data_IF_882330053969
#
_entry.id   IF_882330053969
#
_cell.length_a   1.000
_cell.length_b   1.000
_cell.length_c   1.000
_cell.angle_alpha   90.00
_cell.angle_beta   90.00
_cell.angle_gamma   90.00
#
_symmetry.space_group_name_H-M   'P 1'
#
loop_
_entity.id
_entity.type
_entity.pdbx_description
1 polymer ?
#
# COMPACT_ATOMS: atom_id res chain seq x y z
N UNK A 1 -40.82 40.52 -58.22
CA UNK A 1 -40.25 41.67 -56.82
C UNK A 1 -40.77 41.25 -55.21
N UNK A 2 -42.02 41.34 -55.21
CA UNK A 2 -42.53 40.40 -54.10
C UNK A 2 -42.94 39.35 -53.15
N UNK A 3 -42.16 38.15 -54.35
CA UNK A 3 -41.96 36.72 -53.56
C UNK A 3 -40.61 36.35 -53.38
N UNK A 4 -39.75 36.76 -53.30
CA UNK A 4 -38.37 36.89 -53.19
C UNK A 4 -38.09 37.10 -51.43
N UNK A 5 -39.12 38.48 -51.54
CA UNK A 5 -38.97 38.93 -49.95
C UNK A 5 -39.47 38.49 -48.70
N UNK A 6 -40.70 37.26 -49.13
CA UNK A 6 -41.22 36.61 -48.65
C UNK A 6 -40.91 35.20 -47.85
N UNK A 7 -40.16 34.48 -48.82
CA UNK A 7 -38.92 32.91 -48.84
C UNK A 7 -38.09 33.77 -47.90
N UNK A 8 -37.17 34.80 -48.06
CA UNK A 8 -36.44 35.20 -47.60
C UNK A 8 -36.54 35.19 -45.66
N UNK A 9 -38.06 35.64 -45.55
CA UNK A 9 -38.66 36.21 -44.11
C UNK A 9 -38.98 35.01 -43.49
N UNK A 10 -39.35 33.81 -44.37
CA UNK A 10 -39.64 32.62 -43.66
C UNK A 10 -38.64 31.79 -43.65
N UNK A 11 -37.27 31.58 -44.37
CA UNK A 11 -36.39 31.44 -43.80
C UNK A 11 -35.34 31.69 -42.96
N UNK A 12 -35.41 33.32 -42.16
CA UNK A 12 -34.88 33.55 -41.49
C UNK A 12 -35.63 33.20 -40.00
N UNK A 13 -37.36 33.29 -39.92
CA UNK A 13 -38.06 32.91 -38.87
C UNK A 13 -38.29 31.29 -38.66
N UNK A 14 -37.48 30.58 -39.54
CA UNK A 14 -36.92 29.22 -39.01
C UNK A 14 -35.99 28.69 -38.39
N UNK A 15 -34.87 29.88 -38.49
CA UNK A 15 -33.43 29.59 -37.86
C UNK A 15 -33.65 30.11 -36.52
N UNK A 16 -34.96 30.86 -36.50
CA UNK A 16 -35.18 31.13 -34.78
C UNK A 16 -35.42 29.93 -33.68
N UNK A 17 -36.71 28.82 -34.73
CA UNK A 17 -37.23 27.87 -33.47
C UNK A 17 -36.46 26.92 -33.24
N UNK A 18 -34.99 26.39 -33.49
CA UNK A 18 -34.37 25.60 -33.45
C UNK A 18 -33.31 25.96 -31.91
N UNK A 19 -33.52 27.09 -31.84
CA UNK A 19 -32.39 27.56 -30.70
C UNK A 19 -33.51 26.80 -28.89
N UNK A 20 -34.02 25.62 -29.18
CA UNK A 20 -34.64 24.98 -27.79
C UNK A 20 -33.91 23.51 -27.49
N UNK A 21 -32.93 23.86 -27.17
CA UNK A 21 -32.38 22.67 -26.06
C UNK A 21 -31.53 21.65 -26.69
N UNK A 22 -30.98 22.02 -27.66
CA UNK A 22 -29.41 20.84 -28.09
C UNK A 22 -28.51 20.95 -26.70
N UNK A 23 -28.43 20.34 -25.42
CA UNK A 23 -27.03 20.32 -24.65
C UNK A 23 -26.14 19.87 -25.47
N UNK A 24 -25.32 20.45 -25.87
CA UNK A 24 -23.89 20.29 -26.16
C UNK A 24 -22.90 18.84 -25.23
N UNK A 25 -23.06 18.20 -25.63
CA UNK A 25 -22.05 17.14 -25.25
C UNK A 25 -20.86 18.03 -23.68
N UNK A 26 -21.07 18.03 -22.62
CA UNK A 26 -20.27 18.58 -21.87
C UNK A 26 -19.02 17.53 -21.80
N UNK A 27 -17.90 18.00 -21.81
CA UNK A 27 -16.76 17.03 -21.24
C UNK A 27 -17.14 17.56 -19.79
N UNK A 28 -15.63 17.86 -19.29
CA UNK A 28 -15.52 17.67 -17.48
C UNK A 28 -15.91 19.08 -17.44
N UNK A 29 -16.88 19.40 -15.94
CA UNK A 29 -17.24 21.17 -15.26
C UNK A 29 -16.04 21.98 -15.69
N UNK A 30 -16.98 23.10 -16.27
CA UNK A 30 -15.49 24.11 -15.36
C UNK A 30 -15.73 24.40 -13.84
N UNK A 31 -14.57 24.79 -13.39
CA UNK A 31 -14.45 25.40 -12.32
C UNK A 31 -15.60 25.68 -11.08
N UNK A 32 -16.05 27.51 -11.97
CA UNK A 32 -17.41 27.66 -11.51
C UNK A 32 -18.01 26.60 -11.44
N UNK A 33 -18.64 25.65 -12.57
CA UNK A 33 -20.14 24.73 -12.00
C UNK A 33 -19.87 24.06 -10.75
N UNK A 34 -18.02 23.46 -10.72
CA UNK A 34 -17.94 22.62 -9.67
C UNK A 34 -18.46 23.08 -8.31
N UNK A 35 -17.67 24.32 -8.38
CA UNK A 35 -17.85 25.40 -7.37
C UNK A 35 -19.07 25.94 -7.04
N UNK A 36 -20.26 25.91 -7.80
CA UNK A 36 -21.43 26.61 -7.22
C UNK A 36 -21.92 26.59 -6.11
N UNK A 37 -22.51 27.29 -5.57
CA UNK A 37 -22.82 27.14 -4.30
C UNK A 37 -21.96 27.19 -3.55
N UNK A 38 -20.97 27.01 -3.78
CA UNK A 38 -19.31 27.35 -2.67
C UNK A 38 -19.58 28.10 -1.43
N UNK A 39 -20.17 30.03 -1.91
CA UNK A 39 -20.78 30.90 -0.84
C UNK A 39 -22.40 30.74 -0.37
N UNK A 40 -22.95 29.85 -0.37
CA UNK A 40 -23.83 29.76 0.28
C UNK A 40 -23.67 28.82 1.60
N UNK A 41 -24.29 29.18 2.87
CA UNK A 41 -24.31 28.91 4.06
C UNK A 41 -24.70 27.70 4.43
N UNK A 42 -25.26 27.16 3.49
CA UNK A 42 -26.06 25.45 3.88
C UNK A 42 -25.07 24.30 2.68
N UNK A 43 -23.97 25.26 2.14
CA UNK A 43 -23.12 24.65 1.49
C UNK A 43 -22.89 23.10 1.58
N UNK A 44 -23.34 21.67 0.96
CA UNK A 44 -22.57 20.69 1.69
C UNK A 44 -20.65 20.20 1.98
N UNK A 45 -20.53 21.16 1.39
CA UNK A 45 -18.85 20.99 1.40
C UNK A 45 -18.22 22.63 1.22
N UNK A 46 -16.83 22.62 1.80
CA UNK A 46 -15.74 23.53 1.99
C UNK A 46 -14.61 24.14 0.64
N UNK A 47 -14.01 25.48 0.15
CA UNK A 47 -13.70 25.37 -0.70
C UNK A 47 -12.73 25.98 0.03
N UNK A 48 -10.81 25.10 -0.48
CA UNK A 48 -10.19 26.09 0.55
C UNK A 48 -8.87 25.94 -1.09
N UNK A 49 -8.25 26.99 -1.33
CA UNK A 49 -7.12 27.31 -2.40
C UNK A 49 -5.72 27.27 -1.60
N UNK A 50 -5.04 26.33 -2.15
CA UNK A 50 -3.95 25.77 -1.94
C UNK A 50 -2.93 27.34 -2.47
N UNK A 51 -2.13 27.31 -1.81
CA UNK A 51 -0.91 28.64 -1.94
C UNK A 51 -0.12 28.33 -0.70
N UNK A 52 0.80 29.25 -0.49
CA UNK A 52 1.83 29.20 0.69
C UNK A 52 1.45 29.43 1.85
N UNK A 53 0.63 30.01 2.44
CA UNK A 53 0.52 30.64 2.90
C UNK A 53 -0.90 29.30 4.04
N UNK A 54 -1.33 28.17 2.66
CA UNK A 54 -2.22 27.48 3.38
C UNK A 54 -1.82 26.30 3.48
N UNK A 55 -0.54 25.94 2.71
CA UNK A 55 -0.48 24.44 2.41
C UNK A 55 0.27 24.08 3.78
N UNK A 56 1.04 24.71 4.57
CA UNK A 56 1.58 24.43 5.51
C UNK A 56 0.53 23.94 7.12
N UNK A 57 -0.13 24.63 7.25
CA UNK A 57 -1.47 24.74 7.78
C UNK A 57 -2.02 23.18 7.76
N UNK A 58 -2.24 23.13 6.30
CA UNK A 58 -3.39 22.00 5.68
C UNK A 58 -2.40 20.90 5.70
N UNK A 59 -1.17 20.68 6.07
CA UNK A 59 -0.14 19.55 6.39
C UNK A 59 -0.54 18.62 7.50
N UNK A 60 -0.58 19.58 8.98
CA UNK A 60 -1.56 19.24 9.95
C UNK A 60 -2.40 18.85 10.30
N UNK A 61 -3.60 19.38 9.39
CA UNK A 61 -5.06 18.46 9.09
C UNK A 61 -5.26 16.98 9.43
N UNK A 62 -6.30 16.72 10.03
CA UNK A 62 -6.15 15.30 10.25
C UNK A 62 -6.16 14.38 8.93
N UNK A 63 -5.81 13.41 8.54
CA UNK A 63 -6.38 12.71 7.18
C UNK A 63 -7.59 11.65 7.13
N UNK A 64 -8.10 11.38 6.18
CA UNK A 64 -9.52 10.93 6.07
C UNK A 64 -9.39 9.38 6.68
N UNK A 65 -10.30 8.77 6.88
CA UNK A 65 -10.14 7.57 7.43
C UNK A 65 -9.62 6.61 7.04
N UNK A 66 -8.78 6.25 7.67
CA UNK A 66 -7.58 5.12 7.15
C UNK A 66 -8.20 3.99 8.32
N UNK A 67 -9.18 2.98 7.66
CA UNK A 67 -9.55 1.87 8.33
C UNK A 67 -8.85 1.74 9.26
N UNK A 68 -8.86 0.19 9.98
CA UNK A 68 -8.21 -0.12 11.24
C UNK A 68 -6.59 -0.30 10.87
N UNK A 69 -5.67 1.05 10.97
CA UNK A 69 -4.54 1.23 10.67
C UNK A 69 -3.97 0.15 11.42
N UNK A 70 -2.79 -0.13 10.71
CA UNK A 70 -1.95 -1.33 11.59
C UNK A 70 -1.43 -0.48 12.40
N UNK A 71 -0.64 -1.05 13.41
CA UNK A 71 -0.36 -0.30 14.16
C UNK A 71 1.30 -0.51 13.98
N UNK A 72 1.93 0.82 14.16
CA UNK A 72 3.32 1.47 13.63
C UNK A 72 3.95 0.13 13.80
N UNK A 73 5.20 0.49 13.03
CA UNK A 73 6.61 -0.37 12.51
C UNK A 73 7.08 -0.28 14.44
N UNK A 74 8.02 -1.38 14.72
CA UNK A 74 8.37 -1.60 15.38
C UNK A 74 9.96 -1.75 15.06
N UNK A 75 10.95 -1.38 15.88
CA UNK A 75 12.08 -0.95 15.49
C UNK A 75 12.93 -2.39 15.59
N UNK A 76 13.96 -2.11 15.49
CA UNK A 76 14.84 -3.49 15.54
C UNK A 76 15.37 -3.36 17.26
N UNK A 77 15.38 -4.84 17.73
CA UNK A 77 15.69 -5.33 19.03
C UNK A 77 16.29 -6.55 19.35
N UNK A 78 17.04 -6.70 20.39
CA UNK A 78 17.41 -8.16 19.82
C UNK A 78 16.94 -8.98 21.07
N UNK A 79 16.81 -9.94 19.94
CA UNK A 79 15.79 -11.51 19.78
C UNK A 79 15.99 -11.61 20.91
N UNK A 80 14.80 -13.01 21.31
CA UNK A 80 15.05 -13.98 22.30
C UNK A 80 16.56 -14.60 22.46
N UNK A 81 17.39 -14.99 23.42
CA UNK A 81 18.24 -15.87 23.00
C UNK A 81 18.15 -16.98 21.83
N UNK A 82 18.98 -17.00 20.97
CA UNK A 82 19.02 -17.95 20.05
C UNK A 82 18.87 -19.33 20.36
N UNK A 83 18.71 -20.08 19.19
CA UNK A 83 18.72 -21.73 19.18
C UNK A 83 18.16 -22.49 20.77
N UNK A 84 17.60 -22.39 21.37
CA UNK A 84 16.76 -22.36 22.68
C UNK A 84 15.74 -23.60 22.05
N UNK A 85 15.64 -24.74 22.43
CA UNK A 85 14.81 -25.94 22.36
C UNK A 85 13.86 -25.65 23.37
N UNK A 86 12.82 -25.94 22.42
CA UNK A 86 11.15 -25.47 22.83
C UNK A 86 10.53 -26.03 23.26
N UNK A 87 9.30 -26.36 23.32
CA UNK A 87 8.51 -27.72 24.23
C UNK A 87 7.83 -27.66 22.33
N UNK A 88 8.00 -28.62 21.88
CA UNK A 88 7.32 -28.90 20.27
C UNK A 88 8.46 -29.27 19.71
N UNK A 89 9.53 -28.90 19.76
CA UNK A 89 10.46 -29.21 18.96
C UNK A 89 11.06 -30.72 19.09
N UNK A 90 11.77 -31.21 17.62
CA UNK A 90 12.08 -32.99 17.72
C UNK A 90 13.73 -32.50 18.31
N UNK A 91 13.88 -33.93 18.83
CA UNK A 91 15.70 -33.66 19.10
C UNK A 91 15.72 -34.97 18.09
N UNK A 92 17.12 -35.30 17.29
CA UNK A 92 17.41 -36.40 17.29
C UNK A 92 18.41 -36.77 18.06
N UNK A 93 18.66 -37.95 18.98
CA UNK A 93 19.50 -38.28 19.81
C UNK A 93 20.45 -39.47 19.43
N UNK A 94 21.79 -39.25 19.29
CA UNK A 94 22.31 -40.49 19.08
C UNK A 94 23.51 -40.78 20.63
N UNK A 95 23.58 -42.00 20.69
CA UNK A 95 24.08 -42.70 21.90
C UNK A 95 25.24 -43.28 21.30
N UNK A 96 26.71 -43.20 21.60
CA UNK A 96 27.51 -44.27 21.47
C UNK A 96 28.12 -44.47 22.86
N UNK A 97 28.11 -45.76 23.20
CA UNK A 97 29.02 -46.97 24.05
C UNK A 97 30.04 -47.24 23.98
N UNK A 98 30.57 -47.38 24.84
CA UNK A 98 32.20 -47.37 24.40
C UNK A 98 32.69 -48.81 25.54
N UNK A 99 32.27 -49.09 26.31
CA UNK A 99 32.47 -49.98 27.20
C UNK A 99 31.84 -51.80 27.01
N UNK A 100 32.57 -52.73 27.49
CA UNK A 100 32.21 -54.11 27.06
C UNK A 100 30.84 -54.71 27.89
N UNK A 101 30.37 -54.03 27.85
CA UNK A 101 28.99 -54.08 29.05
C UNK A 101 27.71 -53.52 28.83
N UNK A 102 27.50 -53.22 27.23
CA UNK A 102 26.27 -52.50 26.73
C UNK A 102 25.02 -52.56 27.40
N UNK A 103 24.50 -51.79 28.08
CA UNK A 103 23.33 -51.58 28.52
C UNK A 103 22.35 -51.12 27.58
N UNK A 104 22.38 -50.22 26.49
CA UNK A 104 21.71 -49.39 25.41
C UNK A 104 21.78 -50.04 24.46
N UNK A 105 23.24 -50.80 24.23
CA UNK A 105 23.49 -51.30 22.69
C UNK A 105 22.89 -53.05 22.49
N UNK A 106 22.76 -53.13 21.44
CA UNK A 106 22.73 -54.94 21.01
C UNK A 106 24.39 -55.05 21.49
N UNK A 107 24.52 -56.46 21.29
CA UNK A 107 26.11 -56.85 21.39
C UNK A 107 26.78 -56.93 19.93
N UNK A 108 27.68 -56.00 19.93
CA UNK A 108 28.41 -56.35 18.60
C UNK A 108 27.99 -54.98 17.77
N UNK A 109 26.57 -53.54 18.48
CA UNK A 109 26.75 -52.58 18.45
C UNK A 109 26.92 -51.15 18.89
N UNK A 110 27.81 -50.71 19.00
CA UNK A 110 28.35 -49.71 19.67
C UNK A 110 27.14 -48.26 19.60
N UNK A 111 26.30 -48.06 18.69
CA UNK A 111 25.37 -46.57 18.58
C UNK A 111 24.00 -46.90 18.53
N UNK A 112 23.29 -46.33 19.00
CA UNK A 112 21.94 -46.49 19.14
C UNK A 112 21.61 -44.75 18.98
N UNK A 113 20.92 -45.09 17.52
CA UNK A 113 20.04 -43.32 17.34
C UNK A 113 18.22 -43.48 17.63
N UNK A 114 17.90 -42.82 18.17
CA UNK A 114 16.67 -42.02 18.73
C UNK A 114 16.24 -41.15 17.96
N UNK A 115 15.78 -41.33 16.89
CA UNK A 115 15.47 -40.26 16.18
C UNK A 115 13.77 -39.27 15.96
N UNK A 116 13.77 -38.21 16.04
CA UNK A 116 12.25 -37.59 15.96
C UNK A 116 11.71 -37.66 17.36
N UNK A 117 12.91 -37.66 18.49
CA UNK A 117 11.86 -37.20 19.68
C UNK A 117 11.24 -35.81 19.93
N UNK A 118 10.02 -36.08 20.12
CA UNK A 118 9.62 -34.44 20.39
C UNK A 118 9.09 -34.18 22.18
N UNK A 119 10.18 -32.54 22.19
CA UNK A 119 10.04 -32.10 23.50
C UNK A 119 8.45 -31.58 24.06
N UNK A 120 7.98 -32.72 24.69
CA UNK A 120 6.72 -32.67 25.38
C UNK A 120 6.71 -31.59 25.98
N UNK A 121 5.30 -30.80 26.14
CA UNK A 121 4.74 -29.73 26.68
C UNK A 121 5.39 -28.87 27.78
N UNK A 122 5.44 -30.02 28.90
CA UNK A 122 6.63 -29.99 30.38
C UNK A 122 7.98 -29.31 29.82
N UNK A 123 8.49 -29.34 28.72
CA UNK A 123 10.02 -29.18 28.20
C UNK A 123 10.69 -30.28 28.33
N UNK A 124 10.36 -31.73 28.90
CA UNK A 124 11.17 -32.88 28.82
C UNK A 124 11.04 -33.70 27.63
N UNK A 125 12.24 -34.78 26.94
CA UNK A 125 12.17 -35.59 26.16
C UNK A 125 12.87 -37.07 26.88
N UNK A 126 11.68 -38.12 26.66
CA UNK A 126 12.05 -39.25 27.23
C UNK A 126 12.81 -40.02 26.63
N UNK A 127 14.39 -40.75 27.22
CA UNK A 127 14.99 -41.39 26.85
C UNK A 127 14.97 -42.41 27.87
N UNK A 128 15.00 -43.93 26.68
CA UNK A 128 15.43 -44.92 27.28
C UNK A 128 16.00 -44.96 28.56
N UNK A 129 15.81 -46.07 29.53
CA UNK A 129 17.02 -46.07 30.83
C UNK A 129 17.43 -44.44 31.42
N UNK A 130 17.16 -43.57 31.17
CA UNK A 130 17.44 -42.21 31.26
C UNK A 130 15.96 -40.86 31.59
N UNK A 131 14.93 -42.24 31.50
CA UNK A 131 13.27 -41.47 31.99
C UNK A 131 13.48 -40.06 31.06
N UNK A 132 12.97 -39.13 32.44
CA UNK A 132 12.41 -37.74 31.73
C UNK A 132 13.24 -36.98 31.84
N UNK A 133 14.15 -36.04 30.38
CA UNK A 133 15.01 -35.30 30.83
C UNK A 133 14.76 -33.75 30.47
N UNK A 134 14.56 -32.51 31.08
CA UNK A 134 14.36 -31.65 30.91
C UNK A 134 15.19 -31.10 30.03
N UNK A 135 14.82 -30.45 28.97
CA UNK A 135 16.04 -29.85 27.88
C UNK A 135 15.15 -28.46 26.93
N UNK A 136 14.11 -28.26 27.84
CA UNK A 136 13.15 -27.24 26.97
C UNK A 136 14.01 -25.73 27.48
N UNK A 137 14.51 -24.42 26.96
CA UNK A 137 14.87 -23.69 27.77
C UNK A 137 16.32 -23.52 27.76
N UNK A 138 17.03 -24.86 27.11
CA UNK A 138 18.79 -24.83 26.70
C UNK A 138 18.61 -25.07 26.04
N UNK A 139 20.43 -24.90 25.25
CA UNK A 139 21.06 -25.13 23.95
C UNK A 139 21.16 -26.40 23.42
N UNK A 140 21.07 -26.73 22.51
CA UNK A 140 21.52 -27.94 22.34
C UNK A 140 22.80 -28.50 22.78
N UNK A 141 23.89 -27.44 23.15
CA UNK A 141 25.21 -28.29 23.65
C UNK A 141 24.85 -28.39 25.47
N UNK A 142 24.18 -27.38 25.66
CA UNK A 142 23.85 -27.49 27.25
C UNK A 142 22.76 -29.00 27.27
N UNK A 143 21.82 -29.03 26.11
CA UNK A 143 20.85 -30.12 26.33
C UNK A 143 21.56 -31.57 26.02
N UNK A 144 22.40 -31.59 25.47
CA UNK A 144 23.92 -32.89 25.44
C UNK A 144 24.52 -33.17 26.93
N UNK A 145 24.72 -31.98 27.28
CA UNK A 145 25.10 -32.07 28.44
C UNK A 145 24.49 -32.46 29.68
N UNK A 146 23.27 -32.35 29.43
CA UNK A 146 21.87 -32.54 30.50
C UNK A 146 21.76 -33.65 30.27
N UNK A 147 21.69 -34.44 29.03
CA UNK A 147 21.35 -35.73 28.83
C UNK A 147 22.63 -36.82 28.77
N UNK A 148 23.98 -36.39 28.32
CA UNK A 148 24.98 -37.31 28.80
C UNK A 148 25.22 -37.46 30.36
N UNK A 149 25.03 -36.48 31.29
CA UNK A 149 25.25 -36.61 32.95
C UNK A 149 24.22 -37.72 33.27
N UNK A 150 23.08 -37.39 32.88
CA UNK A 150 21.80 -38.73 33.07
C UNK A 150 21.94 -39.74 32.67
N UNK A 151 22.95 -40.36 31.58
CA UNK A 151 23.01 -41.33 31.03
C UNK A 151 24.70 -41.96 31.64
N UNK A 152 25.57 -40.74 32.10
CA UNK A 152 26.63 -41.69 32.41
C UNK A 152 26.66 -42.00 33.65
N UNK A 153 25.72 -41.86 34.56
CA UNK A 153 25.02 -42.38 35.66
C UNK A 153 24.58 -43.51 35.87
N UNK A 154 24.36 -44.16 34.31
CA UNK A 154 23.73 -45.95 34.20
C UNK A 154 24.78 -46.64 33.37
N UNK A 155 25.58 -45.97 32.36
CA UNK A 155 26.86 -46.31 31.52
C UNK A 155 27.88 -45.24 31.46
N UNK A 156 28.54 -45.56 32.27
CA UNK A 156 29.74 -44.12 32.53
C UNK A 156 30.49 -43.91 31.11
N UNK A 157 30.47 -44.72 30.08
CA UNK A 157 31.54 -45.04 28.76
C UNK A 157 30.38 -44.00 27.75
N UNK A 158 29.45 -43.45 27.68
CA UNK A 158 28.21 -43.09 27.14
C UNK A 158 28.68 -41.63 26.64
N UNK A 159 28.67 -41.34 25.07
CA UNK A 159 29.08 -40.18 24.34
C UNK A 159 27.46 -40.13 23.80
N UNK A 160 26.83 -38.17 23.96
CA UNK A 160 25.68 -38.05 23.06
C UNK A 160 25.79 -37.30 22.09
N UNK A 161 25.05 -37.10 21.21
CA UNK A 161 25.27 -36.12 20.05
C UNK A 161 23.45 -35.73 19.88
N UNK A 162 22.84 -34.29 19.95
CA UNK A 162 21.73 -34.02 19.26
C UNK A 162 21.62 -32.88 18.24
N UNK A 163 20.99 -33.54 17.39
CA UNK A 163 20.87 -32.65 16.36
C UNK A 163 19.37 -32.19 16.85
N UNK A 164 19.34 -30.56 16.33
CA UNK A 164 17.47 -29.83 16.86
C UNK A 164 16.91 -29.79 15.94
N UNK A 165 16.28 -30.05 15.58
CA UNK A 165 15.25 -29.71 14.43
C UNK A 165 13.44 -28.81 15.05
N UNK A 166 14.20 -27.77 14.70
CA UNK A 166 13.26 -26.57 14.90
C UNK A 166 11.29 -27.22 15.31
N UNK A 167 10.31 -26.84 16.04
CA UNK A 167 9.37 -26.65 15.72
C UNK A 167 8.54 -25.26 15.32
N UNK A 168 7.13 -25.23 15.71
CA UNK A 168 6.13 -24.37 14.89
C UNK A 168 6.92 -23.03 15.62
N UNK A 169 7.02 -23.02 17.35
CA UNK A 169 7.41 -21.82 18.25
C UNK A 169 9.03 -21.36 17.60
N UNK A 170 9.85 -22.11 16.98
CA UNK A 170 11.18 -21.89 16.52
C UNK A 170 11.97 -21.63 15.05
N UNK A 171 10.00 -21.30 14.18
CA UNK A 171 10.72 -21.14 13.18
C UNK A 171 9.39 -19.54 12.51
N UNK A 172 9.40 -19.03 11.75
CA UNK A 172 8.92 -18.07 11.36
C UNK A 172 7.88 -17.85 9.79
N UNK A 173 6.98 -17.37 9.50
CA UNK A 173 6.33 -17.74 8.37
C UNK A 173 6.56 -17.44 7.37
N UNK A 174 7.10 -17.12 6.37
CA UNK A 174 6.49 -16.30 5.65
C UNK A 174 5.35 -16.32 4.10
N UNK A 175 4.40 -15.44 4.18
CA UNK A 175 3.08 -16.36 3.52
C UNK A 175 2.52 -15.64 2.11
N UNK A 176 3.35 -14.89 1.86
CA UNK A 176 2.53 -14.72 -0.02
C UNK A 176 3.78 -13.02 0.02
N UNK A 177 3.59 -12.33 -1.01
CA UNK A 177 4.50 -12.02 -1.73
C UNK A 177 5.63 -11.61 -2.11
N UNK A 178 6.22 -12.80 -2.11
CA UNK A 178 7.68 -13.59 -2.26
C UNK A 178 7.79 -14.40 -3.19
N UNK A 179 8.80 -14.67 -4.35
CA UNK A 179 8.79 -15.98 -4.96
C UNK A 179 8.76 -17.39 -3.97
N UNK A 180 9.58 -17.54 -2.80
CA UNK A 180 9.31 -18.72 -1.82
C UNK A 180 8.83 -18.49 -0.39
N UNK A 181 7.44 -18.70 -0.89
CA UNK A 181 6.80 -18.80 0.48
C UNK A 181 7.06 -19.78 1.57
N UNK A 182 7.08 -20.14 2.47
CA UNK A 182 7.66 -20.78 3.54
C UNK A 182 7.40 -20.59 4.86
N UNK A 183 7.56 -21.99 5.81
CA UNK A 183 8.32 -21.70 7.02
C UNK A 183 9.49 -21.79 7.21
N UNK A 184 10.37 -20.76 7.83
CA UNK A 184 11.79 -20.82 8.33
C UNK A 184 12.17 -20.80 9.46
N UNK A 185 12.95 -21.94 9.78
CA UNK A 185 13.44 -22.09 10.59
C UNK A 185 14.18 -20.73 11.37
N UNK A 186 14.02 -20.38 12.88
CA UNK A 186 15.02 -18.99 13.17
C UNK A 186 16.80 -19.61 12.83
N UNK A 187 17.28 -19.76 12.59
CA UNK A 187 18.87 -19.38 12.70
C UNK A 187 19.78 -18.76 13.68
N UNK A 188 19.63 -17.87 14.34
CA UNK A 188 19.82 -17.01 15.46
C UNK A 188 18.86 -15.85 15.77
N UNK A 189 19.80 -15.46 16.64
CA UNK A 189 18.48 -14.69 17.87
C UNK A 189 18.06 -12.89 17.14
N UNK A 190 19.28 -13.10 16.08
CA UNK A 190 19.63 -11.84 15.52
C UNK A 190 18.96 -11.73 14.12
N UNK A 191 18.26 -12.98 13.43
CA UNK A 191 17.31 -13.25 12.33
C UNK A 191 16.55 -12.26 12.31
N UNK A 192 16.37 -11.17 11.22
CA UNK A 192 15.93 -9.99 10.73
C UNK A 192 14.85 -10.30 10.07
N UNK A 193 13.54 -9.43 9.46
CA UNK A 193 12.65 -9.46 8.68
C UNK A 193 13.18 -9.61 6.98
N UNK A 194 14.34 -8.55 6.93
CA UNK A 194 15.09 -8.77 5.77
C UNK A 194 15.79 -9.86 5.20
N UNK A 195 16.32 -10.35 6.74
CA UNK A 195 16.52 -11.63 6.14
C UNK A 195 16.10 -12.54 6.12
N UNK A 196 14.40 -12.69 5.69
CA UNK A 196 13.63 -13.55 5.82
C UNK A 196 13.35 -13.21 4.57
N UNK A 197 13.21 -11.90 3.65
CA UNK A 197 12.85 -11.78 2.88
C UNK A 197 13.80 -11.99 1.57
N UNK A 198 14.99 -12.30 2.08
CA UNK A 198 16.05 -12.32 1.33
C UNK A 198 15.96 -13.93 1.16
N UNK A 199 15.95 -14.99 1.91
CA UNK A 199 15.48 -16.45 1.80
C UNK A 199 14.42 -16.63 0.94
N UNK A 200 13.20 -15.80 1.26
CA UNK A 200 11.82 -16.20 0.54
C UNK A 200 12.36 -15.76 -0.87
N UNK A 201 13.35 -15.24 -1.65
CA UNK A 201 14.20 -14.66 -2.84
C UNK A 201 13.68 -13.24 -3.11
N UNK A 202 13.60 -12.54 -2.00
CA UNK A 202 13.12 -10.97 -2.36
C UNK A 202 11.70 -10.74 -2.35
N UNK A 203 11.47 -8.92 -2.80
CA UNK A 203 10.37 -8.84 -3.52
C UNK A 203 10.00 -8.73 -4.75
N UNK A 204 9.16 -9.12 -5.30
CA UNK A 204 9.10 -9.18 -6.78
C UNK A 204 9.00 -7.51 -7.43
N UNK A 205 10.12 -7.11 -8.33
CA UNK A 205 10.41 -5.55 -8.94
C UNK A 205 8.54 -5.41 -9.83
N UNK A 206 7.64 -6.58 -9.92
CA UNK A 206 6.56 -6.13 -10.05
C UNK A 206 5.36 -5.86 -9.32
N UNK A 207 5.77 -5.76 -8.30
CA UNK A 207 4.87 -5.16 -7.13
C UNK A 207 5.00 -3.82 -6.77
N UNK A 208 3.90 -3.14 -6.90
CA UNK A 208 3.75 -1.49 -6.89
C UNK A 208 3.84 -1.38 -5.12
N UNK A 209 4.35 -0.64 -5.09
CA UNK A 209 4.94 0.32 -3.28
C UNK A 209 4.80 -0.82 -2.56
N UNK A 210 5.46 -1.86 -2.51
CA UNK A 210 5.44 -2.70 -1.79
C UNK A 210 5.44 -2.62 -0.26
N UNK A 211 4.30 -3.19 0.49
CA UNK A 211 4.64 -3.13 1.92
C UNK A 211 4.43 -4.42 2.74
N UNK A 212 5.29 -4.56 3.59
CA UNK A 212 5.71 -5.66 4.61
C UNK A 212 4.84 -5.56 6.13
N UNK A 213 4.42 -6.75 6.00
CA UNK A 213 3.23 -6.98 6.89
C UNK A 213 4.16 -8.15 8.05
N UNK A 214 3.87 -7.26 9.35
CA UNK A 214 4.86 -8.57 10.13
C UNK A 214 3.28 -8.85 11.28
N UNK A 215 2.81 -9.93 11.47
CA UNK A 215 1.93 -10.16 12.33
C UNK A 215 2.51 -11.13 13.70
N UNK A 216 2.49 -10.36 14.73
CA UNK A 216 3.01 -10.93 16.31
C UNK A 216 2.43 -11.00 17.62
N UNK A 217 1.57 -12.66 17.21
CA UNK A 217 0.58 -12.48 18.35
C UNK A 217 -0.64 -11.93 17.63
N UNK A 218 -1.37 -11.23 18.02
CA UNK A 218 -2.87 -10.17 17.82
C UNK A 218 -2.72 -8.98 17.20
N UNK A 219 -1.15 -8.74 17.25
CA UNK A 219 -0.87 -7.36 16.26
C UNK A 219 -0.40 -7.30 14.70
N UNK A 220 -0.67 -6.61 14.33
CA UNK A 220 -0.20 -6.33 12.74
C UNK A 220 0.24 -4.91 12.57
N UNK A 221 1.85 -5.51 12.07
CA UNK A 221 2.66 -3.85 12.16
C UNK A 221 2.71 -3.62 10.65
N UNK A 222 2.91 -2.64 10.21
CA UNK A 222 2.90 -2.43 8.90
C UNK A 222 4.63 -1.53 8.38
N UNK A 223 4.83 -1.68 7.27
CA UNK A 223 5.80 -1.13 6.98
C UNK A 223 6.05 -1.00 5.22
N UNK A 224 6.50 0.30 4.91
CA UNK A 224 6.86 0.25 3.12
C UNK A 224 8.16 -0.69 3.09
N UNK A 225 8.60 -1.14 1.92
CA UNK A 225 9.56 -1.77 1.84
C UNK A 225 11.02 -0.94 1.92
N UNK A 226 9.99 -0.10 1.39
CA UNK A 226 11.12 1.47 0.51
C UNK A 226 12.04 2.00 2.05
N UNK A 227 11.03 2.28 2.88
CA UNK A 227 11.43 2.68 4.13
C UNK A 227 12.32 1.89 5.34
N UNK A 228 12.17 0.24 4.66
CA UNK A 228 12.60 -0.74 5.73
C UNK A 228 14.37 -0.99 4.80
N UNK A 229 13.80 -0.60 3.26
CA UNK A 229 15.26 -0.45 2.98
C UNK A 229 16.43 0.42 3.39
N UNK A 230 15.34 1.56 3.55
CA UNK A 230 16.66 2.58 3.86
C UNK A 230 16.92 3.13 5.28
N UNK A 231 16.84 2.11 5.71
CA UNK A 231 16.66 2.11 7.70
C UNK A 231 16.73 0.88 8.05
N UNK A 232 18.16 0.62 8.57
CA UNK A 232 18.59 -0.42 9.00
C UNK A 232 17.59 -0.77 10.93
N UNK A 233 17.90 0.36 11.38
CA UNK A 233 17.29 0.62 12.27
C UNK A 233 15.89 -0.04 12.43
N UNK A 234 15.17 0.19 11.37
CA UNK A 234 13.68 -0.60 11.01
C UNK A 234 13.48 -2.17 11.14
N UNK A 235 14.96 -2.70 10.61
CA UNK A 235 15.29 -3.94 10.40
C UNK A 235 14.75 -5.01 11.44
N UNK A 236 13.48 -5.34 11.62
CA UNK A 236 13.49 -6.33 13.18
C UNK A 236 13.24 -7.10 13.26
N UNK A 237 14.00 -7.58 14.06
CA UNK A 237 14.48 -9.02 14.63
C UNK A 237 12.90 -9.55 15.07
N UNK A 238 13.16 -10.55 14.03
CA UNK A 238 11.86 -11.98 14.30
C UNK A 238 12.10 -12.69 15.41
N UNK A 239 10.60 -13.10 16.17
CA UNK A 239 10.41 -14.40 17.08
C UNK A 239 9.81 -15.63 16.42
N UNK A 240 9.84 -16.62 17.17
CA UNK A 240 9.04 -17.95 16.52
C UNK A 240 7.58 -17.74 16.62
N UNK A 241 6.89 -18.19 16.15
CA UNK A 241 5.74 -17.77 15.33
C UNK A 241 5.12 -16.44 14.77
N UNK A 242 6.36 -16.03 14.41
CA UNK A 242 6.20 -14.45 13.31
C UNK A 242 4.93 -14.79 12.25
N UNK A 243 4.34 -14.38 11.93
CA UNK A 243 4.26 -14.13 10.61
C UNK A 243 4.68 -12.94 9.58
N UNK A 244 5.17 -13.10 8.42
CA UNK A 244 5.57 -12.30 7.58
C UNK A 244 4.85 -12.13 5.74
N UNK A 245 4.13 -11.49 5.47
CA UNK A 245 4.07 -11.14 4.06
C UNK A 245 4.36 -9.30 3.64
N UNK A 246 4.23 -10.40 1.72
CA UNK A 246 4.44 -8.30 1.44
C UNK A 246 3.49 -8.58 0.27
N UNK A 247 2.62 -7.50 0.62
CA UNK A 247 1.04 -6.80 -0.45
C UNK A 247 1.66 -5.99 -1.12
N UNK A 248 1.34 -5.34 -2.05
CA UNK A 248 0.90 -4.21 -2.73
C UNK A 248 0.13 -3.26 -1.93
N UNK A 249 0.53 -1.55 -2.43
CA UNK A 249 -0.32 -0.78 -1.70
C UNK A 249 -1.33 -0.65 -2.34
N UNK A 250 -2.36 -0.78 -1.50
CA UNK A 250 -3.90 -0.83 -2.66
C UNK A 250 -4.43 0.96 -2.12
N UNK A 251 -3.67 1.49 -1.90
CA UNK A 251 -4.19 2.97 -1.76
C UNK A 251 -4.15 3.91 -3.25
N UNK A 252 -4.79 4.42 -3.88
CA UNK A 252 -5.42 5.13 -4.91
C UNK A 252 -6.15 6.21 -4.72
N UNK A 253 -5.90 7.05 -5.94
CA UNK A 253 -6.52 8.32 -6.41
C UNK A 253 -7.13 8.14 -7.42
N UNK A 254 -8.22 9.09 -7.67
CA UNK A 254 -9.27 8.89 -9.09
C UNK A 254 -9.04 10.44 -9.79
N UNK A 255 -8.79 10.27 -11.23
CA UNK A 255 -8.07 10.88 -12.13
C UNK A 255 -9.75 11.08 -12.78
N UNK A 256 -9.81 12.19 -12.95
CA UNK A 256 -11.03 13.10 -13.93
C UNK A 256 -10.91 14.17 -14.65
N UNK A 257 -11.81 14.42 -15.52
CA UNK A 257 -12.17 15.94 -16.47
C UNK A 257 -11.03 15.90 -17.49
N UNK A 258 -10.49 17.02 -17.66
CA UNK A 258 -9.56 17.66 -18.36
C UNK A 258 -7.92 17.05 -18.24
N UNK A 259 -7.66 15.75 -17.82
CA UNK A 259 -6.18 15.41 -17.58
C UNK A 259 -6.19 14.71 -18.43
N UNK A 260 -5.10 14.59 -18.66
CA UNK A 260 -4.44 13.71 -19.44
C UNK A 260 -4.65 12.30 -19.61
N UNK A 261 -5.47 11.34 -18.61
CA UNK A 261 -5.59 10.05 -18.65
C UNK A 261 -6.94 10.43 -17.44
N UNK A 262 -8.17 9.64 -17.69
CA UNK A 262 -9.08 9.57 -16.59
C UNK A 262 -8.98 8.40 -16.17
N UNK A 263 -8.42 7.80 -14.99
CA UNK A 263 -8.37 6.53 -14.56
C UNK A 263 -8.41 6.38 -12.55
N UNK A 264 -8.28 5.43 -12.36
CA UNK A 264 -7.71 5.01 -10.89
C UNK A 264 -6.91 4.83 -10.75
N UNK A 265 -5.61 5.84 -10.13
CA UNK A 265 -4.35 5.60 -10.15
C UNK A 265 -3.79 5.22 -8.55
N UNK A 266 -2.90 4.00 -9.04
CA UNK A 266 -2.27 3.19 -7.80
C UNK A 266 -1.73 4.66 -7.21
N UNK A 267 -1.14 4.77 -6.00
CA UNK A 267 0.65 4.83 -4.70
C UNK A 267 1.36 4.26 -5.42
N UNK A 268 2.37 5.02 -5.94
CA UNK A 268 3.68 4.63 -6.68
C UNK A 268 4.67 4.58 -5.44
N UNK A 269 3.97 5.20 -4.48
CA UNK A 269 5.49 5.68 -2.90
C UNK A 269 4.80 5.88 -1.85
N UNK A 270 5.39 6.43 -0.96
CA UNK A 270 4.42 6.27 0.60
C UNK A 270 3.77 7.23 0.46
N UNK A 271 4.34 8.68 -0.45
CA UNK A 271 3.69 9.85 -0.23
C UNK A 271 3.65 10.39 -1.46
N UNK A 272 2.92 11.11 -2.10
CA UNK A 272 2.78 11.59 -3.56
C UNK A 272 1.88 12.87 -3.69
N UNK A 273 2.49 14.04 -3.96
CA UNK A 273 1.91 15.51 -3.44
C UNK A 273 0.91 15.56 -5.51
N UNK A 274 0.06 17.03 -5.12
CA UNK A 274 -0.81 16.87 -6.04
C UNK A 274 0.29 17.57 -7.38
N UNK A 275 1.45 17.56 -7.63
CA UNK A 275 2.29 17.57 -8.72
C UNK A 275 2.51 16.65 -8.86
N UNK A 276 3.07 15.34 -8.31
CA UNK A 276 3.46 13.92 -8.52
C UNK A 276 1.97 13.39 -8.96
N UNK A 277 0.91 13.86 -8.75
CA UNK A 277 -0.62 13.27 -9.16
C UNK A 277 -0.85 13.79 -10.57
N UNK A 278 -0.78 15.02 -11.03
CA UNK A 278 -0.50 15.56 -12.36
C UNK A 278 0.40 14.63 -13.24
N UNK A 279 1.68 14.80 -12.82
CA UNK A 279 2.85 14.09 -13.26
C UNK A 279 1.91 12.86 -13.71
N UNK A 280 1.57 11.71 -12.75
CA UNK A 280 1.36 10.58 -12.80
C UNK A 280 0.07 10.53 -14.01
N UNK A 281 -0.88 11.37 -13.95
CA UNK A 281 -2.08 11.17 -14.93
C UNK A 281 -1.77 11.82 -16.59
N UNK A 282 -0.42 12.23 -16.66
CA UNK A 282 0.16 12.86 -17.91
C UNK A 282 0.13 13.79 -17.98
N UNK A 283 -0.22 14.63 -17.02
CA UNK A 283 -0.23 16.30 -16.79
C UNK A 283 -1.69 16.41 -17.60
N UNK A 284 -1.10 18.11 -17.97
CA UNK A 284 -3.07 18.81 -18.09
C UNK A 284 -3.02 18.64 -19.83
N UNK A 285 -4.52 18.41 -20.05
CA UNK A 285 -4.76 18.38 -21.30
C UNK A 285 -4.75 20.10 -22.40
N UNK A 286 -3.98 20.06 -22.91
CA UNK A 286 -3.18 21.94 -23.29
C UNK A 286 -4.53 22.74 -24.08
N UNK A 287 -5.27 21.53 -25.08
CA UNK A 287 -6.83 22.47 -25.38
C UNK A 287 -7.79 22.39 -24.85
N UNK A 288 -8.17 21.64 -23.77
CA UNK A 288 -8.95 21.48 -22.94
C UNK A 288 -9.22 22.33 -21.55
N UNK A 289 -7.54 21.63 -20.74
CA UNK A 289 -7.63 22.06 -19.37
C UNK A 289 -7.62 23.85 -18.79
N UNK A 290 -8.27 23.98 -17.95
CA UNK A 290 -8.22 24.83 -17.36
C UNK A 290 -6.58 24.93 -15.78
N UNK A 291 -6.00 25.27 -16.52
CA UNK A 291 -4.53 25.37 -15.68
C UNK A 291 -5.10 25.90 -13.90
N UNK A 292 -6.00 27.01 -13.70
CA UNK A 292 -6.28 27.67 -12.69
C UNK A 292 -7.47 26.95 -11.76
N UNK A 293 -8.39 25.98 -12.35
CA UNK A 293 -8.70 24.34 -11.83
C UNK A 293 -8.49 23.41 -11.64
N UNK A 294 -7.29 22.97 -10.80
CA UNK A 294 -7.31 21.82 -10.94
C UNK A 294 -7.98 22.00 -8.98
N UNK A 295 -9.29 20.72 -8.99
CA UNK A 295 -9.61 20.72 -7.83
C UNK A 295 -9.21 18.96 -7.54
N UNK A 296 -9.08 19.21 -5.99
CA UNK A 296 -8.56 17.93 -5.08
C UNK A 296 -9.75 17.76 -4.40
N UNK A 297 -11.04 16.86 -4.55
CA UNK A 297 -12.36 16.63 -3.78
C UNK A 297 -11.39 15.86 -2.75
N UNK A 298 -12.17 16.06 -1.65
CA UNK A 298 -11.83 14.74 -0.37
C UNK A 298 -13.01 14.94 0.88
N UNK A 299 -13.16 13.92 1.21
CA UNK A 299 -13.92 13.63 2.30
C UNK A 299 -13.65 13.31 3.31
N UNK A 300 -13.79 13.55 4.87
CA UNK A 300 -13.01 13.64 6.08
C UNK A 300 -14.50 12.85 6.96
N UNK A 301 -14.09 12.07 7.81
CA UNK A 301 -15.21 11.77 8.86
C UNK A 301 -15.51 12.74 9.54
N UNK A 302 -16.81 12.36 10.50
CA UNK A 302 -17.52 13.85 10.69
C UNK A 302 -16.21 14.54 12.49
N UNK A 303 -15.77 12.98 12.66
CA UNK A 303 -14.77 13.25 14.02
C UNK A 303 -13.02 14.06 13.60
N UNK A 304 -13.00 14.13 12.48
CA UNK A 304 -12.57 14.86 11.70
C UNK A 304 -12.35 16.82 11.55
N UNK A 305 -13.77 17.04 11.69
CA UNK A 305 -13.76 18.66 11.75
C UNK A 305 -13.50 19.64 12.68
N UNK A 306 -13.24 20.60 12.30
CA UNK A 306 -12.48 21.71 13.46
C UNK A 306 -13.24 23.00 12.92
N UNK A 307 -13.34 23.47 14.03
CA UNK A 307 -14.08 24.88 14.32
C UNK A 307 -13.12 25.98 13.58
N UNK A 308 -11.81 25.73 14.08
CA UNK A 308 -10.82 26.66 15.05
C UNK A 308 -9.66 26.43 13.72
N UNK A 309 -9.89 26.10 12.61
CA UNK A 309 -8.97 25.91 11.53
C UNK A 309 -7.95 25.19 11.41
N UNK A 310 -7.78 24.07 12.50
CA UNK A 310 -6.79 23.04 12.93
C UNK A 310 -7.40 22.00 12.35
N UNK A 311 -8.73 21.71 11.21
CA UNK A 311 -9.16 20.76 10.56
C UNK A 311 -10.00 21.07 9.31
N UNK A 312 -10.50 20.49 9.07
CA UNK A 312 -11.71 20.32 7.48
C UNK A 312 -12.84 21.28 8.32
N UNK A 313 -13.51 22.48 7.93
CA UNK A 313 -14.80 22.82 8.31
C UNK A 313 -15.82 22.06 8.33
N UNK A 314 -15.86 21.24 6.80
CA UNK A 314 -16.85 20.07 6.63
C UNK A 314 -16.59 19.45 6.21
N UNK A 315 -17.13 17.73 5.86
CA UNK A 315 -16.93 16.59 6.01
C UNK A 315 -16.36 16.34 4.55
N UNK A 316 -16.78 17.37 3.58
CA UNK A 316 -16.56 17.47 2.13
C UNK A 316 -16.01 18.91 1.83
N UNK A 317 -14.77 18.51 1.08
CA UNK A 317 -13.59 19.93 0.75
C UNK A 317 -13.08 19.80 -0.59
N UNK A 318 -13.31 20.84 -0.73
CA UNK A 318 -12.56 20.87 -2.34
C UNK A 318 -11.61 21.89 -2.27
N UNK A 319 -10.17 21.11 -2.49
CA UNK A 319 -9.37 22.15 -2.70
C UNK A 319 -8.63 22.54 -3.75
N UNK A 320 -8.54 23.75 -3.96
CA UNK A 320 -8.49 24.42 -5.80
C UNK A 320 -7.17 25.16 -5.44
N UNK A 321 -6.50 24.72 -6.63
CA UNK A 321 -4.50 24.78 -7.02
C UNK A 321 -4.58 25.38 -8.21
N UNK A 322 -4.11 26.43 -8.55
CA UNK A 322 -3.76 27.80 -9.85
C UNK A 322 -2.10 26.99 -9.90
N UNK A 323 -2.19 25.69 -10.88
CA UNK A 323 -1.01 25.65 -11.49
C UNK A 323 -0.34 26.84 -12.72
N UNK A 324 -0.94 28.15 -12.52
CA UNK A 324 -0.20 29.46 -13.81
C UNK A 324 0.54 30.27 -13.10
N UNK A 325 0.45 29.83 -11.87
CA UNK A 325 1.87 30.89 -10.73
C UNK A 325 2.62 30.00 -10.10
N UNK A 326 3.75 30.67 -9.92
CA UNK A 326 4.79 30.20 -9.40
C UNK A 326 4.49 29.13 -7.88
N UNK A 327 3.79 30.44 -6.75
CA UNK A 327 3.15 30.10 -5.58
C UNK A 327 2.16 28.93 -6.07
N UNK A 328 1.44 28.62 -6.66
CA UNK A 328 0.77 27.39 -6.76
C UNK A 328 1.19 25.77 -7.42
N UNK A 329 2.19 26.71 -8.04
CA UNK A 329 2.98 25.17 -8.80
C UNK A 329 3.85 24.62 -7.29
N UNK A 330 4.68 25.28 -6.47
CA UNK A 330 5.54 24.69 -5.40
C UNK A 330 4.29 24.21 -4.62
N UNK A 331 3.51 25.24 -4.37
CA UNK A 331 2.51 24.63 -3.35
C UNK A 331 1.44 23.62 -3.78
N UNK A 332 1.80 22.81 -4.97
CA UNK A 332 0.97 21.82 -5.16
C UNK A 332 2.27 20.70 -5.22
N UNK A 333 3.09 20.92 -4.96
CA UNK A 333 5.01 20.39 -4.55
C UNK A 333 4.79 20.05 -3.34
N UNK A 334 3.78 20.25 -2.58
CA UNK A 334 4.44 20.35 -0.93
C UNK A 334 2.35 19.79 -0.19
N UNK A 335 1.51 19.58 -1.32
CA UNK A 335 0.52 19.29 -0.88
C UNK A 335 0.13 18.04 -1.44
N UNK A 336 -0.48 17.23 -0.13
CA UNK A 336 -0.27 15.75 -0.23
C UNK A 336 -1.53 15.09 -0.78
N UNK A 337 -1.67 14.31 -1.86
CA UNK A 337 -2.61 13.81 -2.01
C UNK A 337 -3.17 12.10 -1.25
N UNK A 338 -4.25 12.31 -0.95
CA UNK A 338 -4.54 11.36 0.32
C UNK A 338 -5.30 10.67 -0.71
N UNK A 339 -5.42 9.14 -0.15
CA UNK A 339 -6.07 7.72 -0.24
C UNK A 339 -7.41 8.29 -1.05
N UNK A 340 -8.34 7.63 -1.85
CA UNK A 340 -9.70 7.99 -2.60
C UNK A 340 -10.03 9.45 -3.01
N UNK A 341 -8.88 10.37 -3.04
CA UNK A 341 -8.91 11.82 -3.22
C UNK A 341 -9.59 11.37 -4.59
N UNK A 342 -10.58 12.90 -5.32
CA UNK A 342 -10.66 12.42 -6.94
C UNK A 342 -9.67 13.94 -7.06
N UNK A 343 -8.90 13.74 -7.88
CA UNK A 343 -8.24 14.76 -8.66
C UNK A 343 -8.35 15.54 -10.27
N UNK A 344 -8.87 16.63 -9.71
CA UNK A 344 -10.00 16.66 -11.63
C UNK A 344 -9.66 18.04 -12.07
N UNK A 345 -8.86 17.95 -13.21
CA UNK A 345 -8.37 19.09 -14.03
C UNK A 345 -9.81 19.42 -14.43
N UNK A 346 -10.34 20.91 -14.30
CA UNK A 346 -11.64 21.25 -15.09
C UNK A 346 -11.48 21.58 -16.83
N UNK A 347 -12.51 21.82 -17.35
CA UNK A 347 -12.26 22.66 -18.55
C UNK A 347 -11.98 23.92 -18.66
N UNK A 348 -11.62 24.46 -19.55
CA UNK A 348 -11.83 25.90 -20.14
C UNK A 348 -12.84 26.33 -20.59
N UNK A 349 -13.19 27.50 -20.16
CA UNK A 349 -14.39 28.17 -20.73
C UNK A 349 -13.99 28.46 -22.37
N UNK A 350 -12.50 28.77 -22.61
CA UNK A 350 -12.46 28.76 -24.13
C UNK A 350 -12.45 27.28 -25.12
N UNK A 351 -12.31 26.07 -24.27
CA UNK A 351 -12.43 25.41 -25.06
C UNK A 351 -13.91 24.68 -25.46
N UNK A 352 -14.68 25.34 -24.52
CA UNK A 352 -16.46 25.24 -24.67
C UNK A 352 -16.55 26.12 -25.68
N UNK A 353 -16.13 27.35 -25.65
CA UNK A 353 -16.65 28.06 -26.85
C UNK A 353 -15.90 28.04 -28.48
N UNK A 354 -14.64 27.45 -28.28
CA UNK A 354 -14.24 26.92 -29.69
C UNK A 354 -14.60 25.53 -30.25
N UNK A 355 -15.48 24.84 -29.60
CA UNK A 355 -16.55 23.93 -29.91
C UNK A 355 -17.69 24.67 -30.82
N UNK A 356 -18.12 25.26 -30.37
CA UNK A 356 -19.56 26.09 -30.71
C UNK A 356 -18.92 26.47 -32.24
N UNK A 357 -18.22 27.38 -31.97
CA UNK A 357 -17.46 27.88 -33.53
C UNK A 357 -16.87 27.11 -34.23
N UNK A 358 -16.08 25.96 -33.97
CA UNK A 358 -16.18 24.91 -34.86
C UNK A 358 -17.11 24.48 -35.69
N UNK A 359 -18.53 24.19 -34.40
CA UNK A 359 -20.01 24.03 -34.71
C UNK A 359 -20.50 25.46 -36.22
N UNK A 360 -20.36 26.36 -35.94
CA UNK A 360 -20.81 27.65 -36.37
C UNK A 360 -19.94 27.24 -38.52
N UNK A 361 -18.82 27.23 -38.02
CA UNK A 361 -17.99 27.34 -38.67
C UNK A 361 -18.58 26.63 -39.82
N UNK A 362 -18.68 25.34 -39.51
CA UNK A 362 -19.39 23.95 -40.26
C UNK A 362 -20.42 24.37 -41.08
N UNK A 363 -21.26 25.03 -40.61
CA UNK A 363 -23.02 25.21 -40.89
C UNK A 363 -22.86 26.44 -41.97
N UNK A 364 -21.64 27.03 -41.87
CA UNK A 364 -21.47 28.44 -42.97
C UNK A 364 -20.30 27.40 -43.78
N UNK A 365 -19.74 26.91 -43.74
CA UNK A 365 -19.41 26.16 -44.73
C UNK A 365 -19.97 25.33 -45.90
N UNK A 366 -20.94 24.61 -45.01
CA UNK A 366 -21.76 23.58 -45.77
C UNK A 366 -22.95 24.32 -46.76
N UNK A 367 -23.26 25.72 -45.95
CA UNK A 367 -24.62 26.92 -46.60
C UNK A 367 -23.43 27.76 -48.14
N UNK A 368 -22.28 27.89 -47.73
CA UNK A 368 -21.34 28.30 -49.38
C UNK A 368 -21.05 26.87 -50.14
N UNK A 369 -21.01 26.01 -49.84
CA UNK A 369 -20.92 25.01 -50.69
C UNK A 369 -21.96 24.90 -51.63
N UNK A 370 -23.32 24.64 -50.83
CA UNK A 370 -24.57 24.88 -51.58
C UNK A 370 -25.28 26.04 -52.34
N UNK A 371 -24.54 27.26 -52.16
CA UNK A 371 -24.89 27.99 -53.14
C UNK A 371 -24.12 28.23 -53.96
N UNK A 372 -22.81 27.59 -54.55
CA UNK A 372 -21.65 27.31 -55.13
C UNK A 372 -22.53 26.64 -56.41
N UNK A 373 -23.55 25.39 -56.07
CA UNK A 373 -23.80 24.17 -56.30
C UNK A 373 -24.83 24.88 -57.47
N UNK A 374 -25.80 25.58 -56.47
CA UNK A 374 -27.13 26.33 -56.86
C UNK A 374 -26.90 27.46 -58.09
N UNK A 375 -25.40 27.87 -58.34
CA UNK A 375 -25.39 29.26 -59.19
C UNK A 375 -24.69 28.50 -60.55
N UNK A 376 -24.69 27.44 -60.58
CA UNK A 376 -23.36 26.48 -61.90
C UNK A 376 -24.40 26.15 -62.87
N UNK A 377 -25.53 26.66 -63.03
CA UNK A 377 -26.25 26.27 -64.42
C UNK A 377 -25.78 27.51 -65.14
#
# INVERSE_FOLDING_TARGET
MKSVAFVSAALLAVSFTFTGGCSLPKGAGQARQVLAGASDKNADFAVVRIDRTTVGRLASWPGPDKGMAPTGWIGNSRGPAGNLIAAGDKVDVTIWETGEGTLLTMPGQKVVALPGLTVSPDGSVFLPYADKVHIAGLTPDKAREAIQARLTSIAPATQVLIAHAPGRKSTVDLISGVPRPGSFPLPDRDFTVLGLLALGGGIPESTVNPHVRLMRGSRLYSISADRLLKNPALDTTLRGGDKVYVESDERYFLSLGAAGREAQIPFPQDRITALDALALIGGLNDGRADAKGILVLRSYPARALRTDGSGPSKQRTVFVIDMTTADGLFSAGEFDIQPKDVVMATESSVASAGVVLGIIGSIVGISRTAQVISTGE
#
